data_IF_640786263205
#
_entry.id   IF_640786263205
#
_cell.length_a   1.000
_cell.length_b   1.000
_cell.length_c   1.000
_cell.angle_alpha   90.00
_cell.angle_beta   90.00
_cell.angle_gamma   90.00
#
_symmetry.space_group_name_H-M   'P 1'
#
loop_
_entity.id
_entity.type
_entity.pdbx_description
1 polymer ?
#
# COMPACT_ATOMS: atom_id res chain seq x y z
N UNK A 1 26.28 12.99 -50.69
CA UNK A 1 27.72 12.66 -49.88
C UNK A 1 27.25 12.96 -48.28
N UNK A 2 27.52 11.73 -47.60
CA UNK A 2 28.21 10.75 -47.92
C UNK A 2 28.69 9.61 -46.21
N UNK A 3 28.62 8.54 -46.66
CA UNK A 3 29.02 7.20 -45.95
C UNK A 3 28.65 7.59 -44.28
N UNK A 4 27.87 6.37 -44.07
CA UNK A 4 28.15 4.67 -44.45
C UNK A 4 28.81 4.44 -42.89
N UNK A 5 28.82 3.00 -42.33
CA UNK A 5 29.24 2.43 -41.53
C UNK A 5 28.38 1.78 -40.39
N UNK A 6 27.91 0.56 -40.95
CA UNK A 6 28.63 -1.09 -40.97
C UNK A 6 28.92 -1.31 -39.89
N UNK A 7 29.03 -2.55 -38.98
CA UNK A 7 29.42 -3.26 -38.29
C UNK A 7 28.32 -4.66 -38.15
N UNK A 8 29.20 -6.01 -38.60
CA UNK A 8 28.56 -6.89 -39.04
C UNK A 8 29.59 -7.95 -38.50
N UNK A 9 28.98 -9.48 -38.44
CA UNK A 9 29.60 -10.38 -38.39
C UNK A 9 30.34 -11.26 -36.95
N UNK A 10 30.05 -12.18 -36.42
CA UNK A 10 29.62 -13.43 -37.21
C UNK A 10 29.42 -14.46 -35.69
N UNK A 11 28.62 -15.38 -36.30
CA UNK A 11 28.52 -16.74 -35.66
C UNK A 11 28.70 -17.85 -34.66
N UNK A 12 27.88 -18.50 -34.30
CA UNK A 12 28.49 -19.90 -34.35
C UNK A 12 26.86 -20.26 -33.68
N UNK A 13 26.34 -21.69 -33.58
CA UNK A 13 26.89 -22.97 -34.50
C UNK A 13 25.35 -23.30 -34.39
N UNK A 14 24.77 -24.31 -35.70
CA UNK A 14 23.35 -25.48 -35.66
C UNK A 14 24.57 -26.54 -36.42
N UNK A 15 23.59 -27.47 -36.35
CA UNK A 15 23.86 -29.07 -36.98
C UNK A 15 24.52 -29.91 -35.67
N UNK A 16 24.45 -31.16 -35.81
CA UNK A 16 23.18 -32.17 -35.79
C UNK A 16 23.65 -33.77 -36.03
N UNK A 17 22.55 -34.22 -35.53
CA UNK A 17 22.85 -35.77 -35.83
C UNK A 17 23.99 -36.77 -35.42
N UNK A 18 23.59 -37.82 -34.88
CA UNK A 18 24.02 -39.37 -35.24
C UNK A 18 23.38 -40.34 -34.20
N UNK A 19 22.74 -41.49 -35.02
CA UNK A 19 22.27 -42.20 -34.43
C UNK A 19 23.03 -43.56 -34.48
N UNK A 20 23.17 -44.84 -33.84
CA UNK A 20 23.49 -46.09 -34.28
C UNK A 20 24.48 -46.84 -33.53
N UNK A 21 25.02 -47.96 -33.36
CA UNK A 21 24.52 -49.23 -33.53
C UNK A 21 25.59 -50.13 -32.60
N UNK A 22 25.55 -50.59 -31.70
CA UNK A 22 26.30 -51.99 -31.27
C UNK A 22 25.80 -53.57 -30.67
N UNK A 23 25.96 -53.94 -31.51
CA UNK A 23 25.51 -55.73 -31.17
C UNK A 23 26.88 -56.51 -31.53
N UNK A 24 27.08 -58.06 -31.79
CA UNK A 24 26.54 -59.01 -31.18
C UNK A 24 27.57 -59.31 -30.17
N UNK A 25 27.27 -60.78 -29.36
CA UNK A 25 27.79 -62.30 -29.91
C UNK A 25 27.87 -63.07 -28.40
N UNK A 26 27.81 -63.91 -28.77
CA UNK A 26 28.19 -65.39 -28.29
C UNK A 26 27.69 -66.15 -26.94
N UNK A 27 26.83 -66.86 -27.13
CA UNK A 27 26.85 -68.53 -26.66
C UNK A 27 28.23 -69.16 -26.58
N UNK A 28 28.27 -70.65 -26.31
CA UNK A 28 28.25 -71.64 -25.98
C UNK A 28 28.32 -72.47 -24.80
N UNK A 29 28.08 -73.40 -24.44
CA UNK A 29 27.46 -74.70 -25.19
C UNK A 29 26.75 -76.08 -24.05
N UNK A 30 25.89 -76.85 -24.78
CA UNK A 30 25.50 -77.91 -23.63
C UNK A 30 26.73 -79.00 -23.53
N UNK A 31 26.31 -80.34 -22.83
CA UNK A 31 26.06 -81.29 -23.55
C UNK A 31 25.19 -82.51 -22.67
N UNK A 32 24.17 -83.08 -23.00
CA UNK A 32 23.96 -83.86 -22.57
C UNK A 32 24.79 -85.21 -21.97
N UNK A 33 24.61 -85.87 -20.80
CA UNK A 33 24.14 -87.62 -21.53
C UNK A 33 22.52 -87.89 -20.58
N UNK A 34 22.03 -89.12 -21.28
CA UNK A 34 20.87 -89.98 -21.11
C UNK A 34 21.47 -90.90 -19.74
N UNK A 35 20.73 -91.17 -18.75
CA UNK A 35 20.53 -92.46 -18.73
C UNK A 35 18.81 -92.27 -17.56
N UNK A 36 18.10 -93.00 -18.12
CA UNK A 36 16.76 -93.65 -17.76
C UNK A 36 17.01 -94.85 -16.69
N UNK A 37 15.64 -95.32 -15.72
CA UNK A 37 15.33 -96.57 -15.55
C UNK A 37 16.00 -97.33 -14.42
N UNK A 38 15.07 -96.96 -13.17
CA UNK A 38 14.39 -98.04 -12.50
C UNK A 38 14.88 -98.36 -11.20
N UNK A 39 14.36 -98.52 -10.11
CA UNK A 39 14.16 -99.98 -9.52
C UNK A 39 14.77 -99.72 -7.86
N UNK A 40 13.86 -99.52 -6.27
CA UNK A 40 14.00 -99.65 -5.01
C UNK A 40 14.20 -98.73 -4.07
N UNK A 41 12.79 -98.54 -3.45
CA UNK A 41 12.75 -98.51 -2.28
C UNK A 41 13.47 -97.75 -0.87
N UNK A 42 12.89 -97.66 0.05
CA UNK A 42 12.70 -95.66 0.42
C UNK A 42 13.46 -95.82 0.95
N UNK A 43 13.88 -94.18 0.81
CA UNK A 43 14.88 -93.74 2.28
C UNK A 43 14.36 -91.90 2.44
N UNK A 44 13.62 -92.15 3.22
CA UNK A 44 13.48 -90.74 4.43
C UNK A 44 13.56 -89.42 3.45
N UNK A 45 12.27 -88.89 3.62
CA UNK A 45 11.68 -87.53 3.19
C UNK A 45 12.17 -86.55 4.38
N UNK A 46 13.15 -85.99 4.26
CA UNK A 46 13.73 -84.84 5.33
C UNK A 46 13.02 -83.69 4.46
N UNK A 47 11.28 -83.15 4.83
CA UNK A 47 11.27 -81.46 4.18
C UNK A 47 11.86 -80.48 4.43
N UNK A 48 12.71 -80.40 3.63
CA UNK A 48 13.37 -78.62 3.80
C UNK A 48 12.84 -78.00 3.77
N UNK A 49 11.81 -77.33 4.83
CA UNK A 49 10.87 -76.38 4.85
C UNK A 49 11.99 -75.34 3.90
N UNK A 50 11.66 -74.39 2.87
CA UNK A 50 12.28 -72.98 2.10
C UNK A 50 12.37 -72.25 3.85
N UNK A 51 13.15 -71.69 3.89
CA UNK A 51 12.83 -70.50 4.64
C UNK A 51 12.74 -69.16 4.01
N UNK A 52 11.17 -68.63 4.11
CA UNK A 52 10.78 -67.68 3.57
C UNK A 52 11.97 -66.26 5.13
N UNK A 53 12.52 -65.63 4.26
CA UNK A 53 13.60 -64.53 4.28
C UNK A 53 12.24 -63.89 5.30
N UNK A 54 12.09 -63.28 6.56
CA UNK A 54 11.33 -62.91 7.07
C UNK A 54 11.66 -61.10 6.63
N UNK A 55 10.37 -60.20 5.97
CA UNK A 55 10.76 -59.10 5.93
C UNK A 55 10.54 -58.46 7.28
N UNK A 56 11.58 -57.99 7.72
CA UNK A 56 11.46 -56.72 9.14
C UNK A 56 10.13 -56.63 9.24
N UNK A 57 9.46 -56.95 10.34
CA UNK A 57 8.07 -56.55 11.24
C UNK A 57 8.02 -54.89 11.47
N UNK A 58 9.29 -54.07 11.40
CA UNK A 58 9.96 -52.76 11.88
C UNK A 58 9.34 -52.13 10.68
N UNK A 59 9.23 -52.29 9.30
CA UNK A 59 8.96 -51.82 8.64
C UNK A 59 7.85 -51.72 7.87
N UNK A 60 6.56 -53.04 8.20
CA UNK A 60 5.10 -53.32 8.39
C UNK A 60 4.48 -51.82 9.09
N UNK A 61 5.08 -51.68 10.75
CA UNK A 61 4.57 -50.86 11.28
C UNK A 61 4.71 -49.09 11.45
N UNK A 62 5.67 -49.23 10.22
CA UNK A 62 6.12 -47.57 10.24
C UNK A 62 5.14 -47.42 9.14
N UNK A 63 4.78 -48.02 7.94
CA UNK A 63 3.80 -47.78 6.71
C UNK A 63 2.57 -47.64 7.07
N UNK A 64 2.22 -48.59 8.30
CA UNK A 64 0.64 -48.62 8.68
C UNK A 64 0.17 -47.35 9.68
N UNK A 65 1.64 -46.73 10.15
CA UNK A 65 1.76 -45.39 11.17
C UNK A 65 1.03 -44.16 10.00
N UNK A 66 2.05 -44.59 9.01
CA UNK A 66 2.40 -43.31 7.99
C UNK A 66 0.56 -43.28 7.01
N UNK A 67 -0.30 -44.50 7.62
CA UNK A 67 -1.32 -44.31 6.93
C UNK A 67 -2.56 -43.54 7.70
N UNK A 68 -2.04 -43.49 8.88
CA UNK A 68 -3.07 -42.53 9.69
C UNK A 68 -2.31 -41.10 10.52
N UNK A 69 -1.25 -40.93 10.18
CA UNK A 69 -0.39 -39.63 9.86
C UNK A 69 -0.78 -38.56 9.12
N UNK A 70 -0.53 -38.99 7.41
CA UNK A 70 -0.99 -38.37 6.63
C UNK A 70 -2.64 -37.83 7.28
N UNK A 71 -3.70 -38.54 6.89
CA UNK A 71 -5.18 -37.32 7.14
C UNK A 71 -4.91 -37.28 8.54
N UNK A 72 -4.46 -37.42 9.57
CA UNK A 72 -4.42 -36.68 11.28
C UNK A 72 -3.94 -34.96 10.99
N UNK A 73 -2.41 -34.97 10.10
CA UNK A 73 -1.69 -34.11 10.15
C UNK A 73 -2.65 -33.22 9.23
N UNK A 74 -3.56 -33.75 8.04
CA UNK A 74 -4.27 -32.85 7.15
C UNK A 74 -5.26 -32.42 8.13
N UNK A 75 -6.37 -32.99 8.85
CA UNK A 75 -7.01 -32.65 10.05
C UNK A 75 -6.38 -31.02 10.47
N UNK A 76 -5.58 -31.41 10.99
CA UNK A 76 -4.52 -30.34 12.10
C UNK A 76 -4.81 -29.29 11.18
N UNK A 77 -3.98 -29.21 10.02
CA UNK A 77 -3.95 -28.01 9.17
C UNK A 77 -5.50 -27.49 8.78
N UNK A 78 -6.36 -28.65 8.75
CA UNK A 78 -7.35 -27.71 8.31
C UNK A 78 -8.17 -27.00 9.59
N UNK A 79 -7.75 -27.82 10.61
CA UNK A 79 -8.10 -27.10 12.20
C UNK A 79 -7.20 -25.70 12.15
N UNK A 80 -6.24 -26.22 12.04
CA UNK A 80 -5.38 -24.53 12.00
C UNK A 80 -5.87 -23.36 11.20
N UNK A 81 -6.24 -23.63 10.10
CA UNK A 81 -6.92 -22.74 9.05
C UNK A 81 -8.25 -21.84 9.69
N UNK A 82 -9.13 -23.12 10.00
CA UNK A 82 -10.80 -22.80 10.59
C UNK A 82 -10.18 -21.74 11.95
N UNK A 83 -9.37 -21.91 12.71
CA UNK A 83 -9.12 -21.24 14.26
C UNK A 83 -8.25 -19.61 13.63
N UNK A 84 -7.65 -20.36 12.41
CA UNK A 84 -6.88 -18.66 12.49
C UNK A 84 -8.13 -17.16 11.87
N UNK A 85 -8.83 -17.17 10.98
CA UNK A 85 -9.49 -15.98 11.20
C UNK A 85 -10.46 -15.57 12.89
N UNK A 86 -10.27 -16.36 13.65
CA UNK A 86 -10.92 -16.30 15.15
C UNK A 86 -9.46 -15.84 15.78
N UNK A 87 -7.99 -15.26 15.24
CA UNK A 87 -6.99 -14.90 15.82
C UNK A 87 -6.34 -13.62 15.15
N UNK A 88 -6.98 -13.22 13.73
CA UNK A 88 -6.57 -12.40 12.97
C UNK A 88 -8.05 -11.39 13.31
N UNK A 89 -9.11 -11.30 13.55
CA UNK A 89 -9.92 -10.45 13.99
C UNK A 89 -9.19 -9.16 14.85
N UNK A 90 -8.30 -8.37 14.11
CA UNK A 90 -8.28 -7.37 14.20
C UNK A 90 -9.77 -6.84 14.29
N UNK A 91 -9.88 -5.66 15.68
CA UNK A 91 -11.02 -4.90 15.72
C UNK A 91 -11.14 -4.34 14.27
N UNK A 92 -12.02 -5.31 13.86
CA UNK A 92 -12.66 -4.20 12.15
C UNK A 92 -14.33 -3.54 13.40
N UNK A 93 -13.70 -2.36 13.15
CA UNK A 93 -14.46 -1.34 13.89
C UNK A 93 -15.72 -1.24 13.09
N UNK A 94 -16.76 -2.06 13.81
CA UNK A 94 -18.37 -2.52 13.51
C UNK A 94 -18.70 -1.29 13.73
N UNK A 95 -18.40 -0.05 13.40
CA UNK A 95 -19.88 0.76 13.92
C UNK A 95 -21.17 0.53 13.04
N UNK A 96 -21.44 0.02 14.05
CA UNK A 96 -22.83 -0.62 14.36
C UNK A 96 -23.04 1.11 13.88
N UNK A 97 -23.70 0.90 12.04
CA UNK A 97 -24.90 1.95 12.22
C UNK A 97 -26.49 1.64 12.34
N UNK A 98 -26.31 2.45 13.77
CA UNK A 98 -27.54 2.97 14.38
C UNK A 98 -27.54 3.95 13.88
N UNK A 99 -28.67 4.05 13.20
CA UNK A 99 -29.35 4.88 12.18
C UNK A 99 -29.26 6.49 12.85
N UNK A 100 -28.22 7.06 11.70
CA UNK A 100 -28.24 8.52 11.81
C UNK A 100 -26.91 9.42 11.44
N UNK A 101 -26.15 8.61 11.99
CA UNK A 101 -24.59 9.50 12.23
C UNK A 101 -23.06 8.70 12.16
N UNK A 102 -22.52 8.86 11.19
CA UNK A 102 -21.14 8.10 11.01
C UNK A 102 -20.24 8.89 11.83
N UNK A 103 -19.84 8.70 13.02
CA UNK A 103 -18.53 9.36 14.28
C UNK A 103 -17.41 8.49 13.20
N UNK A 104 -16.42 9.24 13.25
CA UNK A 104 -15.02 8.61 13.16
C UNK A 104 -14.32 9.72 13.94
N UNK A 105 -12.85 8.94 14.51
CA UNK A 105 -12.06 9.32 15.40
C UNK A 105 -10.54 9.63 14.81
N UNK A 106 -10.06 10.70 14.65
CA UNK A 106 -8.91 10.80 13.92
C UNK A 106 -9.08 10.84 12.64
N UNK A 107 -9.50 11.30 11.85
CA UNK A 107 -9.91 10.71 10.89
C UNK A 107 -8.79 11.63 9.60
N UNK A 108 -8.57 10.70 8.71
CA UNK A 108 -7.53 11.72 7.98
C UNK A 108 -8.06 11.44 6.29
N UNK A 109 -8.53 12.43 5.80
CA UNK A 109 -8.68 12.44 4.33
C UNK A 109 -7.16 12.88 3.53
N UNK A 110 -6.89 12.10 2.55
CA UNK A 110 -5.93 12.41 1.72
C UNK A 110 -6.19 12.40 0.20
N UNK A 111 -6.18 13.53 -1.09
CA UNK A 111 -6.67 13.61 -2.05
C UNK A 111 -5.89 14.39 -2.71
N UNK A 112 -5.94 14.72 -4.48
CA UNK A 112 -5.21 15.37 -5.49
C UNK A 112 -6.04 16.75 -5.56
N UNK A 113 -5.38 17.68 -5.66
CA UNK A 113 -5.93 19.04 -6.27
C UNK A 113 -6.34 18.55 -7.94
N UNK A 114 -6.62 19.86 -8.62
CA UNK A 114 -6.52 19.96 -9.76
C UNK A 114 -4.89 20.49 -10.47
N UNK A 115 -4.22 20.70 -9.65
CA UNK A 115 -2.96 20.47 -10.25
C UNK A 115 -1.67 19.24 -9.72
N UNK A 116 -2.79 18.51 -9.35
CA UNK A 116 -2.14 17.06 -9.54
C UNK A 116 -1.13 16.84 -7.75
N UNK A 117 -1.21 18.46 -7.28
CA UNK A 117 -0.62 18.41 -5.52
C UNK A 117 -1.46 17.53 -4.61
N UNK A 118 -0.24 17.00 -3.90
CA UNK A 118 -1.62 16.18 -2.71
C UNK A 118 -2.00 16.96 -1.70
N UNK A 119 -2.68 16.99 -0.86
CA UNK A 119 -3.82 17.85 0.25
C UNK A 119 -3.95 16.87 1.46
N UNK A 120 -3.76 17.05 2.59
CA UNK A 120 -4.28 16.13 3.52
C UNK A 120 -4.92 16.91 4.55
N UNK A 121 -6.28 16.95 4.81
CA UNK A 121 -6.73 16.97 5.89
C UNK A 121 -7.38 16.14 6.78
N UNK A 122 -7.17 16.36 8.71
CA UNK A 122 -7.03 15.39 9.82
C UNK A 122 -8.01 16.46 10.47
N UNK A 123 -8.64 15.63 11.41
CA UNK A 123 -9.45 16.24 12.14
C UNK A 123 -9.31 15.75 13.69
N UNK A 124 -9.55 16.08 14.54
CA UNK A 124 -9.61 15.61 16.22
C UNK A 124 -11.07 14.41 16.02
N UNK A 125 -12.15 15.01 15.18
CA UNK A 125 -13.34 13.93 14.74
C UNK A 125 -14.12 14.29 13.87
N UNK A 126 -14.29 13.87 13.35
CA UNK A 126 -15.48 13.99 11.90
C UNK A 126 -16.73 13.29 11.88
N UNK A 127 -18.10 14.12 11.76
CA UNK A 127 -19.60 13.24 11.84
C UNK A 127 -20.00 13.14 10.33
N UNK A 128 -20.90 12.19 9.82
CA UNK A 128 -21.30 12.64 8.79
C UNK A 128 -23.00 12.86 9.37
N UNK A 129 -23.57 13.77 8.40
CA UNK A 129 -25.12 14.45 8.82
C UNK A 129 -25.84 13.14 7.76
N UNK A 130 -27.04 12.48 8.83
CA UNK A 130 -27.61 11.41 7.39
C UNK A 130 -28.43 11.65 6.33
N UNK A 131 -29.01 13.50 6.99
CA UNK A 131 -29.85 13.77 5.98
C UNK A 131 -28.69 14.70 4.79
N UNK A 132 -27.78 14.99 4.94
CA UNK A 132 -26.73 15.49 4.31
C UNK A 132 -25.25 14.98 4.41
N UNK A 133 -25.43 13.77 3.62
CA UNK A 133 -24.13 12.83 3.65
C UNK A 133 -22.97 13.16 2.92
N UNK A 134 -22.94 14.65 1.90
CA UNK A 134 -22.04 14.83 1.56
C UNK A 134 -21.19 16.05 2.28
N UNK A 135 -21.74 16.22 3.86
CA UNK A 135 -21.10 17.16 4.30
C UNK A 135 -20.38 16.29 5.65
N UNK A 136 -19.51 16.50 5.72
CA UNK A 136 -18.40 16.09 6.74
C UNK A 136 -18.11 17.10 8.23
N UNK A 137 -18.67 16.96 9.31
CA UNK A 137 -18.12 18.07 10.02
C UNK A 137 -16.93 17.56 11.14
N UNK A 138 -16.41 18.51 11.02
CA UNK A 138 -15.33 18.53 11.66
C UNK A 138 -14.73 19.27 12.92
N UNK A 139 -14.00 18.41 13.65
CA UNK A 139 -13.67 19.26 14.77
C UNK A 139 -12.27 19.45 15.07
N UNK A 140 -11.84 20.42 15.58
CA UNK A 140 -10.43 21.10 14.88
C UNK A 140 -9.82 20.38 13.87
N UNK A 141 -10.14 21.03 12.68
CA UNK A 141 -9.54 20.35 11.42
C UNK A 141 -8.39 20.83 10.98
N UNK A 142 -7.12 20.36 10.77
CA UNK A 142 -5.98 20.97 10.01
C UNK A 142 -5.97 20.14 8.66
N UNK A 143 -5.59 21.07 7.59
CA UNK A 143 -5.24 20.98 6.27
C UNK A 143 -4.06 21.45 6.09
N UNK A 144 -3.07 19.99 5.04
CA UNK A 144 -2.05 20.50 4.79
C UNK A 144 -1.87 20.22 3.37
N UNK A 145 -1.17 21.47 2.36
CA UNK A 145 -0.85 21.68 1.14
C UNK A 145 0.60 21.36 0.49
N UNK A 146 1.06 20.87 -0.18
CA UNK A 146 2.12 21.03 -0.63
C UNK A 146 2.53 21.92 -2.08
N UNK A 147 2.09 23.16 -2.71
CA UNK A 147 2.75 23.67 -3.31
C UNK A 147 3.65 23.08 -5.08
N UNK A 148 3.48 23.43 -6.20
CA UNK A 148 3.99 22.95 -6.99
C UNK A 148 5.56 22.76 -6.95
N UNK A 149 5.73 24.66 -6.19
CA UNK A 149 7.12 25.24 -5.95
C UNK A 149 8.16 24.65 -4.56
N UNK A 150 7.20 23.78 -4.01
CA UNK A 150 7.68 23.35 -2.53
C UNK A 150 7.30 23.80 -1.44
N UNK A 151 6.67 24.67 -1.39
CA UNK A 151 5.70 26.02 -0.72
C UNK A 151 4.93 24.60 0.12
N UNK A 152 5.20 25.03 1.62
CA UNK A 152 3.94 24.03 2.25
C UNK A 152 3.19 25.00 2.98
N UNK A 153 1.61 24.69 3.27
CA UNK A 153 0.76 25.36 3.61
C UNK A 153 0.26 24.62 4.33
N UNK A 154 -0.04 24.96 5.74
CA UNK A 154 -0.91 24.29 6.95
C UNK A 154 -2.43 25.45 7.33
N UNK A 155 -3.45 25.03 7.35
CA UNK A 155 -4.56 25.67 7.58
C UNK A 155 -5.16 24.76 8.50
N UNK A 156 -5.55 25.51 9.84
CA UNK A 156 -6.28 24.88 10.90
C UNK A 156 -7.50 25.79 11.20
N UNK A 157 -8.45 25.77 12.20
CA UNK A 157 -9.64 25.80 12.83
C UNK A 157 -10.10 25.25 14.27
N UNK A 158 -11.46 25.66 14.88
CA UNK A 158 -11.87 25.01 15.84
C UNK A 158 -13.02 24.14 15.53
N UNK A 159 -13.68 24.41 14.08
CA UNK A 159 -14.62 23.86 13.60
C UNK A 159 -14.91 23.91 11.55
N UNK A 160 -15.18 22.64 11.02
CA UNK A 160 -14.83 22.92 9.72
C UNK A 160 -16.39 21.76 9.19
N UNK A 161 -16.47 22.31 8.11
CA UNK A 161 -17.34 21.82 7.29
C UNK A 161 -17.04 21.31 6.00
N UNK A 162 -16.95 20.24 5.97
CA UNK A 162 -15.91 20.00 4.38
C UNK A 162 -17.31 19.00 3.45
N UNK A 163 -17.46 19.87 2.15
CA UNK A 163 -18.41 19.18 1.45
C UNK A 163 -17.33 18.28 0.31
N UNK A 164 -17.42 17.12 0.48
CA UNK A 164 -16.97 15.89 -0.55
C UNK A 164 -17.22 16.01 -2.20
N UNK A 165 -18.69 16.45 -2.18
CA UNK A 165 -19.03 16.63 -3.61
C UNK A 165 -18.07 17.75 -4.65
N UNK A 166 -18.69 19.19 -3.90
CA UNK A 166 -17.77 20.36 -4.35
C UNK A 166 -16.53 20.57 -3.76
N UNK A 167 -15.89 20.48 -2.71
CA UNK A 167 -14.65 20.29 -2.32
C UNK A 167 -14.58 21.69 -1.67
N UNK A 168 -15.48 22.18 -1.28
CA UNK A 168 -15.40 23.31 -0.46
C UNK A 168 -15.25 23.47 1.20
N UNK A 169 -14.62 23.86 1.38
CA UNK A 169 -14.44 23.36 3.23
C UNK A 169 -14.80 25.11 3.79
N UNK A 170 -15.88 24.93 4.94
CA UNK A 170 -15.87 25.94 5.28
C UNK A 170 -15.43 26.08 7.03
N UNK A 171 -14.56 27.36 7.57
CA UNK A 171 -13.98 27.14 8.64
C UNK A 171 -14.41 28.17 9.37
N UNK A 172 -14.56 27.82 10.79
CA UNK A 172 -14.95 28.63 11.79
C UNK A 172 -14.51 28.58 12.92
N UNK A 173 -13.97 29.52 13.72
CA UNK A 173 -12.95 29.81 14.98
C UNK A 173 -11.62 29.73 14.99
N UNK A 174 -11.13 30.65 15.26
CA UNK A 174 -9.36 30.63 15.19
C UNK A 174 -8.93 30.24 13.98
N UNK A 175 -9.20 30.49 12.70
CA UNK A 175 -8.91 30.24 11.38
C UNK A 175 -7.15 30.82 11.34
N UNK A 176 -6.36 30.09 11.36
CA UNK A 176 -5.10 29.75 10.70
C UNK A 176 -4.57 29.55 9.81
N UNK A 177 -3.59 30.29 8.69
CA UNK A 177 -3.01 29.68 7.78
C UNK A 177 -1.76 30.26 7.99
N UNK A 178 -0.34 28.69 7.76
CA UNK A 178 0.66 29.40 8.15
C UNK A 178 1.37 28.38 6.84
N UNK A 179 2.11 29.71 6.65
CA UNK A 179 3.40 29.17 5.06
C UNK A 179 4.80 29.14 5.46
N UNK A 180 5.57 28.21 5.06
CA UNK A 180 7.02 27.87 5.11
C UNK A 180 8.10 29.41 4.92
N UNK A 181 7.38 29.89 4.31
CA UNK A 181 8.13 31.50 3.36
C UNK A 181 7.97 32.20 4.69
N UNK A 182 7.22 32.37 5.68
CA UNK A 182 6.59 33.01 7.31
C UNK A 182 6.00 33.91 7.47
N UNK A 183 4.85 33.91 6.13
CA UNK A 183 3.79 33.94 6.18
C UNK A 183 2.16 33.72 6.88
N UNK A 184 1.99 34.46 7.76
CA UNK A 184 0.49 33.85 8.48
C UNK A 184 -0.55 34.68 8.42
N UNK A 185 -2.00 33.86 8.61
CA UNK A 185 -2.74 34.47 8.48
C UNK A 185 -4.30 34.06 9.47
N UNK A 186 -4.58 35.30 10.17
CA UNK A 186 -5.82 34.56 10.85
C UNK A 186 -7.08 35.46 10.95
N UNK A 187 -7.91 34.88 10.60
CA UNK A 187 -9.50 35.33 10.67
C UNK A 187 -10.38 34.51 11.24
N UNK A 188 -11.39 34.96 12.00
CA UNK A 188 -12.50 34.24 12.75
C UNK A 188 -13.28 33.26 11.42
N UNK A 189 -13.62 33.55 10.43
CA UNK A 189 -14.44 32.84 9.52
C UNK A 189 -13.35 32.69 7.91
N UNK A 190 -13.55 31.29 7.07
CA UNK A 190 -13.02 31.48 6.11
C UNK A 190 -13.53 30.05 5.25
N UNK A 191 -13.74 30.60 4.10
CA UNK A 191 -14.30 29.43 2.91
C UNK A 191 -13.14 28.75 1.54
N UNK A 192 -13.02 27.51 1.57
CA UNK A 192 -11.83 27.19 0.92
C UNK A 192 -12.42 26.20 -0.06
N UNK A 193 -12.40 26.84 -1.61
CA UNK A 193 -12.44 25.44 -2.75
C UNK A 193 -10.75 24.92 -2.57
N UNK A 194 -10.83 23.57 -1.75
CA UNK A 194 -9.19 23.02 -1.60
C UNK A 194 -8.88 22.46 -2.89
N UNK A 195 -9.69 22.44 -3.70
CA UNK A 195 -9.86 21.41 -5.04
C UNK A 195 -9.03 22.55 -6.34
N UNK A 196 -9.56 23.74 -6.27
CA UNK A 196 -8.98 24.88 -7.26
C UNK A 196 -7.62 25.75 -6.36
N UNK A 197 -7.66 25.44 -4.77
CA UNK A 197 -6.71 26.07 -4.20
C UNK A 197 -7.12 27.48 -4.17
N UNK A 198 -8.50 27.83 -4.03
CA UNK A 198 -8.38 29.19 -3.53
C UNK A 198 -9.67 28.96 -2.23
N UNK A 199 -9.65 30.44 -1.66
CA UNK A 199 -10.35 30.48 -0.28
C UNK A 199 -10.67 32.16 -0.20
N UNK A 200 -11.52 32.50 0.96
CA UNK A 200 -12.08 33.72 0.43
C UNK A 200 -12.94 34.16 2.23
N UNK A 201 -12.92 35.10 2.77
CA UNK A 201 -13.52 35.61 3.68
C UNK A 201 -14.05 36.80 4.01
N UNK A 202 -15.18 37.30 4.38
CA UNK A 202 -15.91 38.19 4.37
C UNK A 202 -15.74 39.21 5.82
N UNK A 203 -14.86 38.26 6.69
CA UNK A 203 -14.92 39.16 7.90
C UNK A 203 -13.21 39.36 8.21
N UNK A 204 -12.86 39.85 9.34
CA UNK A 204 -11.59 40.49 9.72
C UNK A 204 -10.17 39.87 9.64
N UNK A 205 -9.66 39.79 8.74
CA UNK A 205 -8.54 39.33 8.52
C UNK A 205 -7.19 39.92 9.02
N UNK A 206 -6.00 39.53 9.68
CA UNK A 206 -5.12 40.06 9.68
C UNK A 206 -3.94 38.65 8.97
N UNK A 207 -3.16 39.57 8.32
CA UNK A 207 -1.83 38.81 7.43
C UNK A 207 -0.41 39.28 8.33
N UNK A 208 0.08 38.64 8.46
CA UNK A 208 1.73 38.80 9.32
C UNK A 208 2.62 38.15 8.50
N UNK A 209 3.86 38.74 7.78
CA UNK A 209 4.99 38.41 6.89
C UNK A 209 6.15 39.19 6.93
N UNK A 210 7.41 38.61 6.22
CA UNK A 210 8.46 39.70 6.25
C UNK A 210 8.55 40.61 5.92
N UNK A 211 7.37 41.06 4.86
CA UNK A 211 7.48 42.18 4.42
C UNK A 211 6.46 43.40 5.45
N UNK A 212 5.93 42.53 6.65
CA UNK A 212 5.28 43.64 7.38
C UNK A 212 3.92 43.25 7.87
N UNK A 213 3.04 43.83 8.17
CA UNK A 213 1.52 43.15 8.62
C UNK A 213 0.02 43.89 7.96
N UNK A 214 -0.59 43.34 7.65
CA UNK A 214 -1.85 43.81 7.10
C UNK A 214 -3.43 43.56 7.89
N UNK A 215 -4.29 44.43 7.85
CA UNK A 215 -5.11 44.41 8.75
C UNK A 215 -6.27 44.32 7.76
N UNK A 216 -7.46 43.82 7.57
CA UNK A 216 -8.16 43.82 6.32
C UNK A 216 -10.01 43.30 7.22
N UNK A 217 -10.55 43.77 6.82
CA UNK A 217 -11.92 43.30 6.52
C UNK A 217 -12.56 42.48 5.72
N UNK A 218 -12.21 41.63 4.88
CA UNK A 218 -12.24 40.67 4.49
C UNK A 218 -10.96 40.12 3.29
N UNK A 219 -10.69 39.11 2.47
CA UNK A 219 -9.74 38.95 1.85
C UNK A 219 -10.23 37.56 0.66
N UNK A 220 -9.56 37.83 -0.71
CA UNK A 220 -9.63 36.68 -1.39
C UNK A 220 -8.42 36.63 -1.37
N UNK A 221 -8.42 34.69 -1.73
CA UNK A 221 -6.97 33.95 -1.79
C UNK A 221 -6.75 33.38 -3.27
N UNK A 222 -6.53 33.23 -4.31
CA UNK A 222 -5.83 32.95 -5.71
C UNK A 222 -5.06 32.28 -6.29
N UNK A 223 -4.91 31.33 -6.79
CA UNK A 223 -3.66 30.92 -7.66
C UNK A 223 -3.29 30.25 -6.48
N UNK A 224 -3.94 29.06 -5.60
CA UNK A 224 -3.21 28.52 -4.47
C UNK A 224 -2.34 28.63 -3.29
N UNK A 225 -2.64 30.29 -3.32
CA UNK A 225 -2.54 31.24 -2.68
C UNK A 225 -1.02 31.77 -2.41
N UNK A 226 -1.23 32.14 -3.95
CA UNK A 226 0.31 32.73 -4.68
C UNK A 226 -0.53 34.07 -4.50
N UNK A 227 -1.14 34.89 -4.39
CA UNK A 227 -2.09 35.93 -4.65
C UNK A 227 -3.49 36.33 -3.93
N UNK A 228 -2.72 37.08 -2.62
CA UNK A 228 -4.02 37.32 -1.54
C UNK A 228 -4.25 38.81 -2.33
N UNK A 229 -5.60 39.27 -1.95
CA UNK A 229 -6.40 40.24 -2.18
C UNK A 229 -7.33 40.89 -0.90
N UNK A 230 -6.95 42.21 -0.45
CA UNK A 230 -7.58 42.37 0.73
C UNK A 230 -8.91 43.21 0.27
N UNK A 231 -10.10 43.14 1.08
CA UNK A 231 -11.23 44.01 1.00
C UNK A 231 -11.36 45.04 1.76
N UNK A 232 -12.55 46.15 1.43
CA UNK A 232 -12.94 47.05 2.15
C UNK A 232 -11.51 48.03 2.91
N UNK A 233 -12.26 48.22 4.14
CA UNK A 233 -11.14 49.17 5.06
C UNK A 233 -9.78 48.39 5.55
N UNK A 234 -8.46 48.54 4.46
CA UNK A 234 -7.17 47.82 4.24
C UNK A 234 -6.60 48.35 5.05
N UNK A 235 -5.31 48.41 6.19
CA UNK A 235 -4.54 48.97 6.45
C UNK A 235 -3.06 48.23 6.34
N UNK A 236 -2.00 48.50 5.60
CA UNK A 236 -0.77 47.95 5.85
C UNK A 236 0.40 48.76 6.53
N UNK A 237 1.07 48.01 7.04
CA UNK A 237 2.34 48.41 8.21
C UNK A 237 3.38 48.02 7.41
N UNK A 238 4.25 48.12 6.68
CA UNK A 238 4.84 47.80 5.43
C UNK A 238 6.23 48.39 6.51
N UNK A 239 7.27 47.05 6.58
CA UNK A 239 8.81 47.22 7.26
C UNK A 239 9.39 47.33 6.45
N UNK A 240 10.79 48.15 6.13
CA UNK A 240 11.55 48.07 4.93
C UNK A 240 12.80 47.93 5.25
N UNK A 241 12.63 46.58 4.23
CA UNK A 241 13.99 45.99 4.39
C UNK A 241 15.48 46.54 4.23
N UNK A 242 16.14 46.48 5.28
CA UNK A 242 17.07 46.58 5.66
C UNK A 242 18.00 46.81 5.01
N UNK A 243 18.61 47.64 3.77
CA UNK A 243 19.35 47.62 2.44
C UNK A 243 20.57 47.52 2.81
N UNK A 244 21.72 46.10 2.61
CA UNK A 244 22.99 45.61 2.94
C UNK A 244 23.23 46.87 2.51
N UNK A 245 24.22 47.84 3.16
CA UNK A 245 24.99 48.89 3.29
C UNK A 245 25.38 49.06 2.41
N UNK A 246 25.65 50.16 1.44
CA UNK A 246 26.60 50.65 0.11
C UNK A 246 27.96 50.50 1.04
N UNK A 247 28.45 49.65 0.49
CA UNK A 247 30.30 49.98 1.01
C UNK A 247 30.66 51.28 0.03
N UNK A 248 30.83 52.40 0.82
CA UNK A 248 31.80 53.66 0.65
C UNK A 248 32.93 52.80 0.36
N UNK A 249 33.49 53.23 -1.09
CA UNK A 249 35.04 53.70 -1.48
C UNK A 249 35.10 53.88 -2.49
#
# INVERSE_FOLDING_TARGET
MDSGLKNRTVDRAVDRVVETEDRPARAPANPAPLVAVRDGEPAKRIHRRREIRPVSRVYSRFVTGMKFALPALALAVMALIAVWPSLTELPTLRISADKGQLEMIKPRYVAVDEANQPFSLVAVKADRIADQPDIVLLDQPEAEMTQTDGTWVTIRSDRGWYNQVTGILKMRGHVRVMRDDGNEFTTEEAESDIRKGTAWGDVHVVGQGPQGVINAEGFRLSDRGKTMVFLNESKADVQAAESPGGKTR
#
